data_IF_634233334186
#
_entry.id   IF_634233334186
#
_cell.length_a   1.000
_cell.length_b   1.000
_cell.length_c   1.000
_cell.angle_alpha   90.00
_cell.angle_beta   90.00
_cell.angle_gamma   90.00
#
_symmetry.space_group_name_H-M   'P 1'
#
loop_
_entity.id
_entity.type
_entity.pdbx_description
1 polymer ?
#
# COMPACT_ATOMS: atom_id res chain seq x y z
N UNK A 1 -7.69 1.41 -5.41
CA UNK A 1 -8.84 0.41 -4.72
C UNK A 1 -9.39 -1.02 -5.60
N UNK A 2 -9.66 -0.35 -6.80
CA UNK A 2 -10.50 -1.38 -7.76
C UNK A 2 -9.90 -2.33 -7.94
N UNK A 3 -8.31 -2.21 -8.22
CA UNK A 3 -7.20 -3.04 -8.95
C UNK A 3 -6.99 -4.54 -7.98
N UNK A 4 -7.05 -4.17 -6.56
CA UNK A 4 -6.60 -4.76 -5.47
C UNK A 4 -7.66 -5.64 -4.98
N UNK A 5 -9.17 -4.68 -5.23
CA UNK A 5 -10.57 -6.17 -4.89
C UNK A 5 -10.64 -6.75 -6.00
N UNK A 6 -9.91 -6.98 -7.16
CA UNK A 6 -9.93 -7.67 -8.30
C UNK A 6 -8.86 -8.85 -8.18
N UNK A 7 -8.02 -8.35 -7.45
CA UNK A 7 -6.58 -9.31 -7.05
C UNK A 7 -6.88 -10.43 -6.48
N UNK A 8 -8.02 -9.75 -5.82
CA UNK A 8 -8.25 -10.69 -4.76
C UNK A 8 -9.44 -11.93 -4.77
N UNK A 9 -10.16 -10.82 -5.59
CA UNK A 9 -11.50 -11.64 -6.43
C UNK A 9 -11.26 -12.64 -6.93
N UNK A 10 -9.89 -12.63 -7.96
CA UNK A 10 -9.16 -13.92 -8.50
C UNK A 10 -8.24 -14.37 -8.07
N UNK A 11 -7.59 -14.36 -6.79
CA UNK A 11 -6.65 -15.15 -6.14
C UNK A 11 -5.25 -14.98 -6.67
N UNK A 12 -5.23 -13.89 -6.75
CA UNK A 12 -3.72 -13.38 -7.86
C UNK A 12 -2.71 -13.13 -6.58
N UNK A 13 -2.34 -14.20 -6.04
CA UNK A 13 -1.38 -14.10 -5.03
C UNK A 13 -0.15 -13.78 -5.35
N UNK A 14 0.45 -13.43 -6.72
CA UNK A 14 1.67 -12.51 -6.73
C UNK A 14 1.74 -11.13 -6.68
N UNK A 15 0.84 -10.64 -6.08
CA UNK A 15 0.21 -9.41 -5.43
C UNK A 15 0.46 -9.36 -4.31
N UNK A 16 1.18 -8.41 -2.64
CA UNK A 16 1.03 -8.30 -0.99
C UNK A 16 -0.30 -8.40 -1.01
N UNK A 17 -0.94 -7.61 -1.46
CA UNK A 17 -2.39 -7.40 -0.81
C UNK A 17 -2.95 -8.66 -1.10
N UNK A 18 -3.27 -9.09 -2.27
CA UNK A 18 -3.97 -10.30 -2.21
C UNK A 18 -3.46 -11.88 -1.85
N UNK A 19 -2.49 -11.85 -1.69
CA UNK A 19 -1.67 -12.55 -0.80
C UNK A 19 -2.52 -13.32 0.35
N UNK A 20 -2.35 -11.61 1.33
CA UNK A 20 -2.76 -11.93 2.34
C UNK A 20 -4.13 -12.04 2.60
N UNK A 21 -4.94 -11.52 1.71
CA UNK A 21 -6.69 -11.70 1.90
C UNK A 21 -7.11 -12.91 0.97
N UNK A 22 -6.05 -13.24 0.82
CA UNK A 22 -6.85 -15.00 0.05
C UNK A 22 -6.43 -15.54 0.83
N UNK A 23 -5.50 -15.83 1.91
CA UNK A 23 -5.25 -16.64 2.69
C UNK A 23 -6.14 -17.39 3.85
N UNK A 24 -5.84 -18.62 4.64
CA UNK A 24 -6.72 -19.21 5.15
C UNK A 24 -7.17 -18.29 6.67
N UNK A 25 -6.01 -17.42 7.06
CA UNK A 25 -6.51 -16.49 7.83
C UNK A 25 -7.11 -14.92 7.85
N UNK A 26 -7.39 -14.36 6.30
CA UNK A 26 -7.93 -13.35 6.17
C UNK A 26 -8.85 -13.24 4.96
N UNK A 27 -9.73 -12.65 4.19
CA UNK A 27 -10.78 -12.85 3.43
C UNK A 27 -11.16 -11.55 2.95
N UNK A 28 -11.29 -11.02 1.68
CA UNK A 28 -12.00 -9.61 1.40
C UNK A 28 -12.84 -8.91 2.24
N UNK A 29 -13.46 -9.69 2.85
CA UNK A 29 -14.16 -9.06 4.00
C UNK A 29 -13.49 -8.29 4.86
N UNK A 30 -12.51 -8.71 5.55
CA UNK A 30 -11.59 -7.95 6.41
C UNK A 30 -10.86 -6.68 5.65
N UNK A 31 -10.66 -6.32 4.50
CA UNK A 31 -10.05 -5.43 3.81
C UNK A 31 -10.92 -4.26 3.91
N UNK A 32 -10.47 -3.48 4.81
CA UNK A 32 -10.60 -1.65 5.38
C UNK A 32 -9.93 -1.03 4.59
N UNK A 33 -10.43 -0.01 3.94
CA UNK A 33 -9.42 0.93 3.26
C UNK A 33 -10.01 2.47 3.78
N UNK A 34 -9.24 3.42 3.79
CA UNK A 34 -8.74 4.99 4.42
C UNK A 34 -8.11 5.80 3.52
N UNK A 35 -8.89 6.57 3.54
CA UNK A 35 -7.82 7.98 2.44
C UNK A 35 -7.03 8.30 3.75
N UNK A 36 -5.82 8.98 3.69
CA UNK A 36 -4.95 9.38 5.00
C UNK A 36 -4.86 10.81 4.47
N UNK A 37 -4.48 11.08 3.24
CA UNK A 37 -4.48 12.64 2.64
C UNK A 37 -5.00 12.35 1.03
N UNK A 38 -5.09 13.38 0.79
CA UNK A 38 -5.21 13.66 -0.55
C UNK A 38 -5.08 14.88 -1.16
N UNK A 39 -6.07 15.19 -2.36
CA UNK A 39 -5.51 16.71 -2.61
C UNK A 39 -4.36 17.47 -2.55
N UNK A 40 -3.67 16.70 -3.35
CA UNK A 40 -1.80 16.93 -3.35
C UNK A 40 -1.93 18.14 -4.86
N UNK A 41 -1.36 19.03 -4.33
CA UNK A 41 -1.04 19.79 -5.88
C UNK A 41 0.30 19.39 -6.77
N UNK A 42 1.16 18.84 -6.06
CA UNK A 42 2.19 18.23 -7.10
C UNK A 42 2.69 16.53 -6.54
N UNK A 43 3.39 15.95 -7.49
CA UNK A 43 3.64 14.62 -7.22
C UNK A 43 4.52 14.68 -6.23
N UNK A 44 5.65 15.81 -5.78
CA UNK A 44 6.28 15.70 -5.10
C UNK A 44 5.64 16.11 -3.29
N UNK A 45 4.74 16.54 -3.46
CA UNK A 45 3.82 16.80 -2.06
C UNK A 45 3.50 15.37 -1.96
N UNK A 46 2.68 14.57 -2.90
CA UNK A 46 2.52 13.36 -2.52
C UNK A 46 3.64 12.36 -2.08
N UNK A 47 4.20 12.69 -2.45
CA UNK A 47 5.86 11.27 -2.46
C UNK A 47 6.21 11.75 -0.84
N UNK A 48 6.23 13.30 -0.28
CA UNK A 48 6.76 13.31 0.60
C UNK A 48 5.62 13.07 1.97
N UNK A 49 4.64 13.16 1.71
CA UNK A 49 3.64 12.74 2.58
C UNK A 49 3.34 10.91 2.76
N UNK A 50 3.68 10.39 1.27
CA UNK A 50 3.93 8.53 1.46
C UNK A 50 4.89 8.77 1.69
N UNK A 51 5.72 9.12 2.07
CA UNK A 51 7.34 8.30 2.99
C UNK A 51 6.73 8.92 4.40
N UNK A 52 6.08 10.50 4.91
CA UNK A 52 5.37 10.42 6.29
C UNK A 52 4.80 9.38 6.72
N UNK A 53 4.19 8.87 6.14
CA UNK A 53 3.10 8.06 6.49
C UNK A 53 3.58 6.35 6.55
N UNK A 54 4.75 6.57 5.64
CA UNK A 54 5.48 4.50 5.64
C UNK A 54 6.05 4.87 7.30
N UNK A 55 7.24 6.01 7.64
CA UNK A 55 7.52 5.97 8.37
C UNK A 55 6.57 6.11 9.77
N UNK A 56 5.49 6.79 9.93
CA UNK A 56 4.80 6.80 10.80
C UNK A 56 3.73 5.36 11.19
N UNK A 57 3.46 4.81 10.20
CA UNK A 57 3.20 3.39 10.61
C UNK A 57 3.65 2.14 10.31
N UNK A 58 4.81 2.64 10.23
CA UNK A 58 5.63 1.04 10.43
C UNK A 58 5.75 0.60 9.21
N UNK A 59 5.21 0.76 8.31
CA UNK A 59 4.44 -0.63 7.26
C UNK A 59 5.50 -1.12 5.83
N UNK A 60 6.77 -0.81 6.46
CA UNK A 60 8.08 -1.79 6.09
C UNK A 60 8.24 -3.28 6.80
N UNK A 61 8.15 -2.85 8.34
CA UNK A 61 8.53 -3.51 9.29
C UNK A 61 7.28 -4.64 9.46
N UNK A 62 5.85 -3.97 9.37
CA UNK A 62 4.82 -4.54 9.91
C UNK A 62 3.22 -4.79 8.66
N UNK A 63 4.00 -4.07 7.61
CA UNK A 63 2.87 -3.60 6.77
C UNK A 63 2.82 -4.70 5.45
N UNK A 64 2.37 -4.55 4.50
CA UNK A 64 2.27 -5.60 3.18
C UNK A 64 3.09 -4.47 1.99
N UNK A 65 3.64 -3.54 2.36
CA UNK A 65 4.70 -3.17 1.13
C UNK A 65 6.25 -4.22 1.78
N UNK A 66 6.45 -4.60 0.31
CA UNK A 66 7.51 -5.75 -0.10
C UNK A 66 8.94 -4.66 -0.29
N UNK A 67 9.03 -3.31 -0.68
CA UNK A 67 10.23 -3.15 -1.04
C UNK A 67 10.31 -1.50 -0.59
N UNK A 68 11.39 -0.83 -0.97
CA UNK A 68 11.17 0.94 -0.57
C UNK A 68 11.81 1.05 -2.30
N UNK A 69 11.05 0.29 -3.50
CA UNK A 69 11.43 0.55 -4.33
C UNK A 69 10.88 2.14 -5.07
N UNK A 70 9.49 2.36 -4.76
CA UNK A 70 8.95 3.43 -4.82
C UNK A 70 9.69 4.72 -4.30
N UNK A 71 10.56 4.31 -3.49
CA UNK A 71 11.49 4.92 -2.98
C UNK A 71 12.65 5.48 -3.21
N UNK A 72 13.22 4.90 -4.08
CA UNK A 72 14.39 4.96 -5.43
C UNK A 72 14.61 6.15 -5.81
N UNK A 73 12.74 6.81 -6.00
CA UNK A 73 12.76 7.65 -6.99
C UNK A 73 12.25 9.02 -6.06
N UNK A 74 12.85 8.83 -4.50
CA UNK A 74 12.85 10.17 -4.08
C UNK A 74 14.60 10.46 -3.95
N UNK A 75 15.07 11.44 -4.50
CA UNK A 75 16.16 12.07 -4.20
C UNK A 75 16.08 13.18 -3.32
N UNK A 76 15.74 12.40 -1.64
CA UNK A 76 16.25 13.66 -0.79
C UNK A 76 17.32 13.47 -0.61
N UNK A 77 17.90 15.04 -1.16
CA UNK A 77 18.99 15.19 -0.92
C UNK A 77 18.93 16.23 0.47
#
# INVERSE_FOLDING_TARGET
MNSHRSNIKHGNTDVPVAAHFCSNTHSIKDLRVTVLKGNFKTQQERKEWEFKLMRKFNILECGLNRDRSFMSSYDFN
#
